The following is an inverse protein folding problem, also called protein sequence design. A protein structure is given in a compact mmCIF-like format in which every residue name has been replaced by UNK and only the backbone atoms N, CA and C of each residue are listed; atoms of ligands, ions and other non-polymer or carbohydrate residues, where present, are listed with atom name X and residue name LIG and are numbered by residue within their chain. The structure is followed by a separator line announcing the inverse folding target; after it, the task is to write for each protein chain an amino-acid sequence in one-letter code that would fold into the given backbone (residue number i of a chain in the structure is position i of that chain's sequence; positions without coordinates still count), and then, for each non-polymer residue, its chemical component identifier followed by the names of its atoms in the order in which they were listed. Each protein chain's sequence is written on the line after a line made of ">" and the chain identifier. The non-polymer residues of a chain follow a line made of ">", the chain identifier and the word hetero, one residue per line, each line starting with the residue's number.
data_IF_152110841639
#
_entry.id   IF_152110841639
#
_cell.length_a   1.000
_cell.length_b   1.000
_cell.length_c   1.000
_cell.angle_alpha   90.00
_cell.angle_beta   90.00
_cell.angle_gamma   90.00
#
_symmetry.space_group_name_H-M   'P 1'
#
loop_
_entity.id
_entity.type
_entity.pdbx_description
1 polymer ?
#
# COMPACT_ATOMS: atom_id res chain seq x y z
N UNK A 1 -14.20 -34.56 1.74
CA UNK A 1 -13.18 -34.02 2.06
C UNK A 1 -11.88 -34.34 1.33
N UNK A 2 -11.21 -33.62 0.79
CA UNK A 2 -9.91 -33.26 -0.64
C UNK A 2 -8.75 -32.85 0.70
N UNK A 3 -7.62 -33.21 0.41
CA UNK A 3 -6.78 -33.38 1.14
C UNK A 3 -5.63 -32.41 0.28
N UNK A 4 -5.49 -31.00 0.57
CA UNK A 4 -4.12 -30.35 -0.03
C UNK A 4 -2.96 -30.57 0.69
N UNK A 5 -2.00 -30.48 -0.06
CA UNK A 5 -0.34 -30.26 0.86
C UNK A 5 0.10 -29.47 0.38
N UNK A 6 0.35 -28.82 0.86
CA UNK A 6 1.43 -27.45 -0.03
C UNK A 6 2.47 -27.26 1.15
N UNK A 7 3.87 -26.66 0.71
CA UNK A 7 4.97 -26.34 1.52
C UNK A 7 4.99 -25.25 1.97
N UNK A 8 5.43 -24.57 3.43
CA UNK A 8 5.39 -23.42 3.83
C UNK A 8 6.48 -23.46 4.78
N UNK A 9 7.43 -22.31 5.02
CA UNK A 9 8.05 -21.89 6.24
C UNK A 9 7.69 -22.55 7.53
N UNK A 10 8.68 -23.22 8.69
CA UNK A 10 7.73 -23.50 9.47
C UNK A 10 7.15 -22.58 10.81
N UNK A 11 8.20 -21.20 10.74
CA UNK A 11 7.55 -20.14 11.35
C UNK A 11 6.90 -19.31 10.95
N UNK A 12 6.88 -19.04 9.99
CA UNK A 12 5.29 -18.55 8.87
C UNK A 12 4.22 -19.55 9.11
N UNK A 13 4.34 -20.33 8.61
CA UNK A 13 3.16 -21.45 9.55
C UNK A 13 2.67 -21.10 11.59
N UNK A 14 3.79 -21.45 11.81
CA UNK A 14 3.16 -21.03 13.54
C UNK A 14 2.56 -19.78 13.38
N UNK A 15 3.63 -18.81 13.18
CA UNK A 15 3.03 -16.76 13.05
C UNK A 15 1.99 -16.96 12.66
N UNK A 16 1.14 -17.46 11.11
CA UNK A 16 -0.01 -17.60 10.36
C UNK A 16 -1.09 -18.58 11.70
N UNK A 17 -1.25 -19.06 12.32
CA UNK A 17 -2.03 -20.16 13.32
C UNK A 17 -2.16 -19.31 14.26
N UNK A 18 -1.14 -18.51 15.23
CA UNK A 18 -1.03 -18.10 15.77
C UNK A 18 -2.44 -16.63 15.73
N UNK A 19 -1.65 -15.87 14.69
CA UNK A 19 -2.72 -14.30 14.45
C UNK A 19 -3.99 -15.46 13.88
N UNK A 20 -4.69 -16.00 13.60
CA UNK A 20 -5.73 -16.77 12.96
C UNK A 20 -6.37 -17.08 14.20
N UNK A 21 -5.55 -18.14 15.12
CA UNK A 21 -6.29 -18.37 15.99
C UNK A 21 -6.93 -16.82 17.46
N UNK A 22 -5.75 -16.06 17.26
CA UNK A 22 -6.21 -14.79 17.97
C UNK A 22 -7.53 -13.54 17.24
N UNK A 23 -7.88 -14.21 16.02
CA UNK A 23 -9.40 -13.60 15.18
C UNK A 23 -10.45 -14.78 15.56
N UNK A 24 -10.08 -15.53 16.44
CA UNK A 24 -11.05 -16.92 16.45
C UNK A 24 -11.14 -17.62 15.34
N UNK A 25 -10.29 -17.73 14.51
CA UNK A 25 -10.63 -18.86 12.91
C UNK A 25 -9.02 -19.73 12.87
N UNK A 26 -9.53 -20.85 12.70
CA UNK A 26 -8.27 -21.73 12.53
C UNK A 26 -7.53 -21.40 10.92
N UNK A 27 -6.48 -21.63 10.86
CA UNK A 27 -5.41 -21.22 9.92
C UNK A 27 -6.11 -22.38 8.28
N UNK A 28 -6.69 -23.37 8.22
CA UNK A 28 -7.20 -23.93 7.85
C UNK A 28 -8.63 -22.81 6.84
N UNK A 29 -9.64 -22.77 7.83
CA UNK A 29 -10.49 -21.67 7.64
C UNK A 29 -9.72 -20.69 6.92
N UNK A 30 -8.97 -19.80 7.62
CA UNK A 30 -8.77 -18.66 6.34
C UNK A 30 -7.92 -18.98 4.85
N UNK A 31 -7.76 -20.58 4.74
CA UNK A 31 -6.86 -21.05 3.21
C UNK A 31 -8.26 -21.09 2.71
N UNK A 32 -9.09 -21.82 3.33
CA UNK A 32 -10.59 -21.93 2.44
C UNK A 32 -10.99 -20.72 2.11
N UNK A 33 -11.28 -19.29 3.05
CA UNK A 33 -11.67 -18.25 2.95
C UNK A 33 -10.93 -17.07 1.93
N UNK A 34 -9.82 -17.79 1.75
CA UNK A 34 -8.71 -17.04 0.65
C UNK A 34 -8.97 -17.42 -0.70
N UNK A 35 -9.29 -19.16 -0.65
CA UNK A 35 -9.71 -19.77 -1.66
C UNK A 35 -11.01 -19.27 -2.71
N UNK A 36 -12.04 -19.18 -1.37
CA UNK A 36 -13.41 -18.96 -1.85
C UNK A 36 -13.48 -17.35 -2.63
N UNK A 37 -12.46 -16.36 -1.67
CA UNK A 37 -12.54 -14.97 -2.45
C UNK A 37 -11.69 -14.95 -3.40
N UNK A 38 -10.77 -15.42 -4.18
CA UNK A 38 -10.15 -15.38 -4.96
C UNK A 38 -10.50 -16.05 -6.28
N UNK A 39 -11.87 -17.37 -5.88
CA UNK A 39 -13.05 -17.61 -7.12
C UNK A 39 -13.88 -16.48 -7.24
N UNK A 40 -14.49 -16.17 -6.45
CA UNK A 40 -15.54 -14.90 -6.22
C UNK A 40 -14.96 -13.71 -7.08
N UNK A 41 -14.05 -13.52 -7.08
CA UNK A 41 -13.92 -12.05 -7.69
C UNK A 41 -12.98 -12.35 -8.56
N UNK A 42 -12.59 -13.52 -9.33
CA UNK A 42 -11.40 -13.75 -10.29
C UNK A 42 -10.03 -13.21 -10.57
N UNK A 43 -9.27 -13.16 -9.17
CA UNK A 43 -7.96 -12.26 -8.92
C UNK A 43 -7.88 -12.40 -7.48
N UNK A 44 -6.38 -12.75 -7.29
CA UNK A 44 -5.66 -12.50 -6.00
C UNK A 44 -6.81 -11.36 -4.67
N UNK A 45 -7.09 -11.99 -3.85
CA UNK A 45 -7.54 -11.14 -3.09
C UNK A 45 -7.02 -10.38 -2.55
N UNK A 46 -5.95 -10.37 -2.21
CA UNK A 46 -5.21 -9.10 -1.79
C UNK A 46 -4.00 -8.73 -2.72
N UNK A 47 -3.91 -7.32 -3.54
CA UNK A 47 -2.48 -6.58 -4.20
C UNK A 47 -1.31 -7.08 -3.79
N UNK A 48 -0.18 -8.14 -4.18
CA UNK A 48 1.38 -8.15 -4.10
C UNK A 48 1.64 -7.24 -4.13
N UNK A 49 2.41 -6.86 -3.12
CA UNK A 49 3.34 -5.23 -3.04
C UNK A 49 4.45 -5.80 -2.80
N UNK A 50 5.74 -5.30 -3.46
CA UNK A 50 7.27 -5.21 -2.81
C UNK A 50 7.43 -4.15 -2.08
N UNK A 51 6.22 -3.04 -2.12
CA UNK A 51 6.76 -1.61 -1.22
C UNK A 51 6.14 -2.25 0.00
N UNK A 52 6.65 -1.89 1.19
CA UNK A 52 6.18 -1.70 2.86
C UNK A 52 4.44 -1.53 2.95
N UNK A 53 3.97 -2.15 3.38
CA UNK A 53 2.86 -1.93 3.46
C UNK A 53 2.29 -0.50 3.83
N UNK A 54 2.20 0.43 3.31
CA UNK A 54 2.21 1.86 3.20
C UNK A 54 1.62 2.57 4.53
N UNK A 55 2.21 3.25 5.21
CA UNK A 55 1.70 3.91 6.66
C UNK A 55 -0.17 4.30 6.37
N UNK A 56 -0.79 3.57 7.67
CA UNK A 56 -1.62 4.09 7.70
C UNK A 56 -1.65 5.89 7.06
N UNK A 57 -2.35 6.19 6.55
CA UNK A 57 -2.10 7.83 5.86
C UNK A 57 -2.25 8.81 6.65
N UNK A 58 -1.36 9.75 7.33
CA UNK A 58 -1.55 10.45 8.16
C UNK A 58 -2.62 11.13 8.29
N UNK A 59 -2.02 11.70 9.92
CA UNK A 59 -3.49 12.80 10.14
C UNK A 59 -3.75 14.01 9.36
N UNK A 60 -4.96 14.37 8.73
CA UNK A 60 -5.05 15.34 8.55
C UNK A 60 -4.65 16.72 9.12
N UNK A 61 -3.29 17.81 8.41
CA UNK A 61 -2.61 18.43 8.63
C UNK A 61 -1.29 18.25 8.91
N UNK A 62 -1.15 17.16 8.97
CA UNK A 62 0.29 16.43 9.07
C UNK A 62 1.13 16.96 7.85
N UNK A 63 2.37 17.77 8.46
CA UNK A 63 3.88 18.41 7.77
C UNK A 63 4.85 17.73 7.34
N UNK A 64 5.20 17.13 6.56
CA UNK A 64 6.39 15.85 5.93
C UNK A 64 7.63 16.93 6.48
N UNK A 65 8.56 16.87 6.54
CA UNK A 65 10.03 17.17 6.44
C UNK A 65 10.14 17.78 5.76
N UNK A 66 9.66 17.65 4.29
CA UNK A 66 10.30 18.23 3.11
C UNK A 66 8.19 19.77 2.64
N UNK A 67 7.74 19.85 3.73
CA UNK A 67 6.93 21.03 4.52
C UNK A 67 5.77 20.58 3.21
N UNK A 68 5.52 19.19 2.84
CA UNK A 68 3.94 18.76 1.91
C UNK A 68 3.53 18.36 3.42
N UNK A 69 1.93 19.22 3.45
CA UNK A 69 1.41 18.56 4.40
C UNK A 69 -0.16 17.89 3.86
N UNK A 70 -0.46 17.19 4.25
CA UNK A 70 -1.44 15.68 4.18
C UNK A 70 -2.93 16.86 4.83
N UNK A 71 -3.62 16.83 3.16
CA UNK A 71 -5.42 17.46 3.97
C UNK A 71 -6.46 16.39 4.20
N UNK A 72 -5.76 15.32 3.98
CA UNK A 72 -7.10 14.05 3.85
C UNK A 72 -7.34 13.52 2.43
N UNK A 73 -8.26 12.88 2.69
CA UNK A 73 -8.94 12.62 1.47
C UNK A 73 -9.97 13.07 0.74
N UNK A 74 -9.70 13.09 -0.33
CA UNK A 74 -11.05 13.79 -1.49
C UNK A 74 -12.09 12.64 -1.25
N UNK A 75 -13.49 13.04 -1.60
CA UNK A 75 -14.87 12.69 -2.41
C UNK A 75 -14.77 11.08 -2.88
N UNK A 76 -13.18 10.77 -3.57
CA UNK A 76 -12.92 9.60 -3.99
C UNK A 76 -12.08 8.53 -3.66
N UNK A 77 -11.78 9.17 -2.10
CA UNK A 77 -10.78 8.32 -1.21
C UNK A 77 -9.23 8.36 -1.78
N UNK A 78 -8.63 9.54 -2.75
CA UNK A 78 -7.33 9.68 -2.96
C UNK A 78 -6.87 11.12 -1.87
N UNK A 79 -5.59 10.92 -1.70
CA UNK A 79 -4.85 11.40 -0.41
C UNK A 79 -4.74 13.01 -1.51
N UNK A 80 -5.26 14.12 -0.61
CA UNK A 80 -4.93 15.58 -0.97
C UNK A 80 -3.35 16.20 -0.08
N UNK A 81 -2.79 16.38 -1.15
CA UNK A 81 -1.45 17.59 -0.40
C UNK A 81 -1.25 18.58 -0.86
N UNK A 82 -0.66 19.76 -0.04
CA UNK A 82 -0.70 20.98 -0.35
C UNK A 82 1.27 20.86 -0.67
N UNK A 83 1.67 20.85 -1.45
CA UNK A 83 2.95 21.24 -1.99
C UNK A 83 3.49 23.11 -1.58
N UNK A 84 4.36 22.97 -0.84
CA UNK A 84 4.99 24.31 -0.44
C UNK A 84 5.77 24.84 -1.79
N UNK A 85 5.41 26.71 -2.11
CA UNK A 85 6.00 27.00 -3.04
C UNK A 85 7.03 27.23 -3.20
N UNK A 86 8.32 26.79 -2.61
CA UNK A 86 9.18 26.85 -2.91
C UNK A 86 10.10 25.55 -3.22
N UNK A 87 9.07 24.47 -3.79
CA UNK A 87 9.65 23.49 -4.65
C UNK A 87 9.02 23.74 -5.65
N UNK A 88 8.50 24.23 -6.13
CA UNK A 88 8.14 25.14 -7.26
C UNK A 88 8.96 25.92 -8.16
N UNK A 89 9.84 26.47 -7.46
CA UNK A 89 10.51 27.70 -8.18
C UNK A 89 10.74 27.83 -9.04
N UNK A 90 11.73 27.04 -9.25
CA UNK A 90 12.37 26.64 -10.98
C UNK A 90 12.29 25.01 -11.89
N UNK A 91 11.19 25.51 -12.83
CA UNK A 91 10.99 24.21 -13.36
C UNK A 91 12.06 24.38 -14.38
N UNK A 92 13.05 23.52 -14.23
CA UNK A 92 13.83 23.83 -15.68
C UNK A 92 13.29 23.83 -17.13
N UNK A 93 13.46 24.88 -17.48
CA UNK A 93 12.69 24.78 -19.28
C UNK A 93 13.94 24.72 -20.27
N UNK A 94 13.21 23.50 -21.50
CA UNK A 94 14.15 23.57 -22.50
C UNK A 94 14.50 24.87 -23.08
N UNK A 95 15.23 24.73 -24.01
CA UNK A 95 15.79 25.85 -24.94
C UNK A 95 14.13 26.43 -25.48
N UNK A 96 13.25 25.63 -25.70
CA UNK A 96 12.24 25.95 -26.34
C UNK A 96 11.06 26.11 -25.48
N UNK A 97 11.41 26.71 -23.99
CA UNK A 97 10.78 27.08 -22.91
C UNK A 97 9.82 25.80 -22.35
N UNK A 98 9.83 24.89 -22.73
CA UNK A 98 8.78 23.78 -22.44
C UNK A 98 9.49 23.16 -20.99
N UNK A 99 8.35 23.24 -20.06
CA UNK A 99 8.61 22.95 -18.86
C UNK A 99 9.03 21.10 -18.61
N UNK A 100 10.33 20.76 -18.45
CA UNK A 100 10.42 19.73 -17.91
C UNK A 100 10.37 19.35 -16.66
N UNK A 101 9.39 18.14 -16.90
CA UNK A 101 9.02 17.22 -15.46
C UNK A 101 10.73 16.78 -15.18
N UNK A 102 10.72 17.11 -13.30
CA UNK A 102 12.63 16.14 -12.81
C UNK A 102 12.05 15.00 -13.07
N UNK A 103 13.28 14.18 -13.77
CA UNK A 103 13.47 12.99 -14.07
C UNK A 103 14.00 11.97 -12.88
N UNK A 104 14.42 12.76 -11.32
CA UNK A 104 14.39 12.22 -10.76
C UNK A 104 14.74 13.21 -8.82
N UNK A 105 13.92 12.54 -8.13
CA UNK A 105 13.37 12.89 -6.47
C UNK A 105 14.99 12.50 -5.78
N UNK A 106 15.93 12.95 -5.84
CA UNK A 106 17.29 12.62 -5.54
C UNK A 106 18.00 13.68 -4.69
N UNK A 107 17.57 14.66 -3.40
CA UNK A 107 18.25 14.02 -1.86
C UNK A 107 17.48 14.13 -1.45
#
# INVERSE_FOLDING_TARGET
>A
MVTSTYRVDADLKKQAAELYESMGMSLNTAINVFLRQSVKEQRMPFQPSAAPVAPALPEAGTVAANGVVYQGLDDRGYPIVSIPGRMIAEPKRDADGTPVLPQSWKD
#
